data_IF_602305991599
#
_entry.id   IF_602305991599
#
_cell.length_a   1.000
_cell.length_b   1.000
_cell.length_c   1.000
_cell.angle_alpha   90.00
_cell.angle_beta   90.00
_cell.angle_gamma   90.00
#
_symmetry.space_group_name_H-M   'P 1'
#
loop_
_entity.id
_entity.type
_entity.pdbx_description
1 polymer ?
#
# COMPACT_ATOMS: atom_id res chain seq x y z
N UNK A 1 -33.33 -10.37 19.31
CA UNK A 1 -32.34 -11.29 19.66
C UNK A 1 -31.13 -10.98 18.92
N UNK A 2 -30.30 -10.27 19.30
CA UNK A 2 -29.41 -9.07 18.89
C UNK A 2 -27.56 -10.23 18.74
N UNK A 3 -28.08 -10.69 17.43
CA UNK A 3 -26.44 -11.12 17.55
C UNK A 3 -25.64 -10.21 17.33
N UNK A 4 -24.63 -10.44 18.34
CA UNK A 4 -23.57 -9.51 18.10
C UNK A 4 -22.59 -10.41 17.13
N UNK A 5 -22.22 -9.82 16.13
CA UNK A 5 -21.38 -10.43 15.23
C UNK A 5 -19.61 -10.12 16.16
N UNK A 6 -19.49 -11.20 16.90
CA UNK A 6 -17.85 -11.00 17.24
C UNK A 6 -17.23 -10.51 15.88
N UNK A 7 -15.83 -9.91 15.90
CA UNK A 7 -14.91 -9.27 15.16
C UNK A 7 -14.37 -10.71 14.86
N UNK A 8 -14.51 -12.16 15.10
CA UNK A 8 -14.26 -13.36 14.77
C UNK A 8 -15.19 -14.10 13.79
N UNK A 9 -16.08 -13.46 13.33
CA UNK A 9 -16.66 -14.04 12.51
C UNK A 9 -16.53 -13.05 10.99
N UNK A 10 -16.13 -11.89 11.34
CA UNK A 10 -15.87 -11.15 9.74
C UNK A 10 -14.30 -12.09 9.47
N UNK A 11 -13.40 -12.10 10.31
CA UNK A 11 -11.97 -12.86 10.38
C UNK A 11 -11.86 -13.93 9.25
N UNK A 12 -13.32 -14.60 8.97
CA UNK A 12 -13.24 -16.15 8.68
C UNK A 12 -13.88 -15.93 6.80
N UNK A 13 -13.62 -14.08 6.52
CA UNK A 13 -14.06 -14.21 5.13
C UNK A 13 -13.27 -14.48 3.92
N UNK A 14 -12.71 -15.03 3.38
CA UNK A 14 -11.75 -14.79 2.46
C UNK A 14 -11.36 -13.77 1.56
N UNK A 15 -12.61 -12.85 1.34
CA UNK A 15 -11.99 -11.42 1.28
C UNK A 15 -11.48 -10.65 2.23
N UNK A 16 -11.79 -11.02 3.16
CA UNK A 16 -10.93 -10.21 4.66
C UNK A 16 -9.69 -10.21 4.67
N UNK A 17 -9.42 -11.87 4.39
CA UNK A 17 -7.56 -12.36 4.72
C UNK A 17 -7.12 -11.53 2.93
N UNK A 18 -7.81 -11.42 2.03
CA UNK A 18 -7.41 -11.19 0.97
C UNK A 18 -6.62 -9.39 1.15
N UNK A 19 -7.78 -9.08 1.52
CA UNK A 19 -7.16 -8.01 2.37
C UNK A 19 -6.45 -7.39 2.96
N UNK A 20 -6.51 -8.38 4.40
CA UNK A 20 -5.52 -8.13 5.20
C UNK A 20 -3.67 -8.52 4.61
N UNK A 21 -3.66 -9.57 3.68
CA UNK A 21 -2.15 -10.03 3.35
C UNK A 21 -1.89 -8.89 1.74
N UNK A 22 -3.05 -7.77 1.05
CA UNK A 22 -2.87 -7.05 0.50
C UNK A 22 -1.67 -5.57 1.37
N UNK A 23 -2.75 -5.27 2.48
CA UNK A 23 -2.04 -4.05 3.44
C UNK A 23 -1.19 -4.78 4.05
N UNK A 24 -0.58 -5.51 3.76
CA UNK A 24 0.83 -6.45 4.66
C UNK A 24 1.81 -5.78 3.84
N UNK A 25 1.61 -7.04 2.16
CA UNK A 25 2.08 -6.56 1.17
C UNK A 25 2.75 -4.62 0.79
N UNK A 26 1.60 -4.03 0.88
CA UNK A 26 2.02 -2.60 0.91
C UNK A 26 2.50 -2.21 1.78
N UNK A 27 2.49 -2.41 2.98
CA UNK A 27 3.62 -1.77 4.13
C UNK A 27 5.06 -2.71 3.81
N UNK A 28 5.39 -3.53 3.71
CA UNK A 28 6.35 -4.36 3.15
C UNK A 28 7.42 -3.35 2.31
N UNK A 29 6.51 -3.30 1.20
CA UNK A 29 7.07 -2.43 0.04
C UNK A 29 7.22 -1.21 0.54
N UNK A 30 6.07 0.11 1.89
CA UNK A 30 6.76 1.05 1.97
C UNK A 30 7.83 1.18 2.69
N UNK A 31 8.34 0.27 3.54
CA UNK A 31 9.21 -0.20 4.18
C UNK A 31 10.22 -0.07 3.58
N UNK A 32 10.62 -1.23 2.84
CA UNK A 32 11.58 -1.45 1.39
C UNK A 32 12.10 -0.15 0.48
N UNK A 33 10.84 0.64 0.01
CA UNK A 33 11.11 2.22 -0.47
C UNK A 33 12.17 3.02 0.54
N UNK A 34 11.28 3.05 1.77
CA UNK A 34 11.59 4.08 2.71
C UNK A 34 13.19 4.07 2.92
N UNK A 35 13.91 2.40 3.32
CA UNK A 35 15.11 2.21 2.96
C UNK A 35 15.85 1.82 1.89
N UNK A 36 15.51 2.07 0.91
CA UNK A 36 15.84 2.54 -0.76
C UNK A 36 17.54 3.26 -0.86
N UNK A 37 18.55 2.40 -0.95
CA UNK A 37 19.71 3.03 -1.31
C UNK A 37 20.20 3.77 -2.37
N UNK A 38 20.68 4.29 -2.27
CA UNK A 38 21.41 5.27 -3.21
C UNK A 38 22.15 4.33 -4.56
N UNK A 39 22.06 4.47 -6.02
CA UNK A 39 23.15 3.94 -6.61
C UNK A 39 24.42 4.31 -6.57
N UNK A 40 25.35 4.09 -7.73
CA UNK A 40 26.51 4.61 -7.82
C UNK A 40 25.85 6.08 -8.40
N UNK A 41 26.34 7.53 -7.72
CA UNK A 41 26.04 8.67 -8.55
C UNK A 41 25.02 9.20 -8.01
N UNK A 42 23.99 9.77 -9.27
CA UNK A 42 23.11 10.71 -8.26
C UNK A 42 21.62 9.72 -8.48
N UNK A 43 21.50 8.38 -8.55
CA UNK A 43 20.53 7.71 -8.74
C UNK A 43 20.13 6.74 -7.93
N UNK A 44 18.82 6.55 -7.66
CA UNK A 44 18.47 5.47 -6.57
C UNK A 44 18.20 3.90 -7.00
N UNK A 45 18.45 2.93 -6.57
CA UNK A 45 18.01 1.38 -7.04
C UNK A 45 16.72 1.31 -6.24
N UNK A 46 15.73 1.38 -6.98
CA UNK A 46 14.11 1.37 -7.17
C UNK A 46 13.56 0.01 -7.75
N UNK A 47 13.79 -0.25 -8.47
CA UNK A 47 13.66 -1.57 -9.50
C UNK A 47 12.75 -2.25 -8.68
N UNK A 48 12.73 -3.28 -8.13
CA UNK A 48 12.07 -4.05 -7.36
C UNK A 48 10.54 -3.50 -6.87
N UNK A 49 10.86 -2.46 -6.44
CA UNK A 49 10.19 -1.73 -5.42
C UNK A 49 9.04 -0.93 -6.38
N UNK A 50 9.55 -0.80 -7.65
CA UNK A 50 8.86 0.01 -8.91
C UNK A 50 7.61 -1.35 -9.42
N UNK A 51 8.67 -2.33 -9.68
CA UNK A 51 7.92 -3.78 -9.75
C UNK A 51 6.42 -4.51 -9.36
N UNK A 52 6.95 -4.38 -7.78
CA UNK A 52 6.14 -4.45 -6.98
C UNK A 52 4.80 -3.68 -6.25
N UNK A 53 5.04 -1.83 -6.72
CA UNK A 53 3.98 -1.35 -6.48
C UNK A 53 3.52 -1.18 -7.73
N UNK A 54 3.83 -1.82 -9.10
CA UNK A 54 2.74 -1.69 -10.26
C UNK A 54 1.77 -3.32 -9.91
N UNK A 55 1.91 -4.19 -9.12
CA UNK A 55 1.07 -5.54 -9.01
C UNK A 55 0.80 -4.97 -8.05
N UNK A 56 0.81 -4.52 -6.66
CA UNK A 56 0.04 -4.13 -5.71
C UNK A 56 -0.98 -3.13 -6.72
N UNK A 57 -0.60 -2.31 -6.92
CA UNK A 57 -2.09 -0.95 -7.54
C UNK A 57 -2.94 -1.80 -8.63
N UNK A 58 -2.72 -2.60 -9.21
CA UNK A 58 -3.70 -3.98 -9.94
C UNK A 58 -4.46 -4.40 -9.20
N UNK A 59 -3.87 -5.57 -7.85
CA UNK A 59 -4.65 -5.80 -6.52
C UNK A 59 -5.16 -4.48 -5.94
N UNK A 60 -4.86 -3.70 -5.54
CA UNK A 60 -5.42 -2.60 -4.86
C UNK A 60 -7.09 -2.18 -5.48
N UNK A 61 -6.78 -2.11 -7.41
CA UNK A 61 -7.98 -1.49 -7.87
C UNK A 61 -9.45 -2.57 -7.95
N UNK A 62 -8.87 -3.78 -7.82
CA UNK A 62 -9.64 -5.21 -7.69
C UNK A 62 -10.23 -4.98 -6.17
N UNK A 63 -9.49 -5.16 -5.44
CA UNK A 63 -9.97 -5.11 -4.44
C UNK A 63 -11.11 -3.54 -3.90
N UNK A 64 -11.03 -2.85 -3.93
CA UNK A 64 -11.61 -1.50 -3.88
C UNK A 64 -12.72 -1.89 -4.46
N UNK A 65 -12.72 -2.20 -5.52
CA UNK A 65 -14.30 -2.31 -6.55
C UNK A 65 -14.89 -3.16 -5.66
N UNK A 66 -14.21 -4.35 -5.52
CA UNK A 66 -15.09 -5.23 -4.37
C UNK A 66 -15.42 -4.66 -2.98
N UNK A 67 -14.87 -4.17 -2.07
CA UNK A 67 -15.49 -3.02 -0.96
C UNK A 67 -15.97 -2.22 -1.03
N UNK A 68 -16.54 -1.84 -2.39
CA UNK A 68 -17.38 -0.64 -2.46
C UNK A 68 -18.65 -1.75 -2.87
N UNK A 69 -18.81 -2.48 -3.80
CA UNK A 69 -19.78 -3.31 -4.11
C UNK A 69 -20.49 -3.64 -3.00
N UNK A 70 -19.62 -4.29 -1.79
CA UNK A 70 -20.29 -4.90 -0.62
C UNK A 70 -20.78 -3.71 -0.03
N UNK A 71 -20.39 -2.42 0.37
CA UNK A 71 -20.48 -1.16 0.75
C UNK A 71 -19.72 -1.30 1.92
N UNK A 72 -18.58 -2.12 2.19
CA UNK A 72 -17.39 -1.86 2.97
C UNK A 72 -16.74 -0.60 2.93
N UNK A 73 -16.73 0.56 3.28
CA UNK A 73 -16.49 1.46 3.56
C UNK A 73 -14.69 1.62 4.28
N UNK A 74 -14.94 1.09 5.39
CA UNK A 74 -13.44 1.32 5.97
C UNK A 74 -12.36 0.32 5.24
N UNK A 75 -12.53 -0.86 4.83
CA UNK A 75 -11.73 -1.37 3.39
C UNK A 75 -11.30 -0.63 2.71
N UNK A 76 -12.62 0.35 1.72
CA UNK A 76 -12.30 1.18 0.67
C UNK A 76 -11.58 2.21 1.12
N UNK A 77 -11.74 2.50 2.05
CA UNK A 77 -10.89 3.94 2.22
C UNK A 77 -9.20 3.27 2.53
N UNK A 78 -9.56 2.12 3.37
CA UNK A 78 -7.62 1.78 3.73
C UNK A 78 -6.59 1.81 2.38
N UNK A 79 -7.86 1.10 1.47
CA UNK A 79 -7.31 0.69 0.14
C UNK A 79 -6.91 1.92 -0.54
N UNK A 80 -7.74 3.27 -0.60
CA UNK A 80 -7.24 4.62 -0.77
C UNK A 80 -6.29 5.60 -0.58
N UNK A 81 -6.24 5.04 0.66
CA UNK A 81 -4.85 5.79 1.13
C UNK A 81 -3.21 5.24 0.95
N UNK A 82 -3.49 4.01 0.30
CA UNK A 82 -2.51 3.21 -0.32
C UNK A 82 -1.99 3.55 -1.70
N UNK A 83 -3.08 3.62 -2.45
CA UNK A 83 -2.98 4.08 -3.55
C UNK A 83 -2.06 5.04 -4.13
N UNK A 84 -2.26 6.13 -3.48
CA UNK A 84 -1.35 7.10 -3.94
C UNK A 84 0.13 6.94 -4.15
N UNK A 85 0.62 6.35 -3.01
CA UNK A 85 1.77 5.75 -2.80
C UNK A 85 2.18 4.78 -4.06
N UNK A 86 1.18 3.79 -3.90
CA UNK A 86 1.37 2.64 -5.21
C UNK A 86 1.63 3.77 -6.62
N UNK A 87 0.66 4.21 -6.69
CA UNK A 87 0.90 5.08 -8.32
C UNK A 87 2.49 5.43 -7.92
N UNK A 88 2.58 6.26 -6.83
CA UNK A 88 4.34 7.52 -7.01
C UNK A 88 5.22 6.56 -7.19
N UNK A 89 5.08 5.48 -6.65
CA UNK A 89 6.60 4.70 -6.61
C UNK A 89 6.31 4.00 -7.83
N UNK A 90 4.85 3.33 -8.34
CA UNK A 90 5.35 2.64 -10.13
C UNK A 90 5.70 3.50 -11.16
N UNK A 91 5.41 4.87 -10.92
CA UNK A 91 5.70 5.81 -12.08
C UNK A 91 6.77 6.35 -11.67
N UNK A 92 7.70 5.97 -10.58
CA UNK A 92 9.02 6.86 -10.98
C UNK A 92 9.85 6.32 -12.25
N UNK A 93 11.04 7.17 -12.69
CA UNK A 93 12.05 6.31 -14.09
C UNK A 93 12.49 5.51 -13.08
N UNK A 94 12.92 4.37 -14.15
CA UNK A 94 14.25 3.80 -13.96
C UNK A 94 15.24 3.50 -13.23
N UNK A 95 15.81 5.18 -13.71
CA UNK A 95 16.93 5.64 -12.58
C UNK A 95 16.67 6.77 -11.68
N UNK A 96 15.56 6.92 -11.06
CA UNK A 96 14.78 8.00 -10.08
C UNK A 96 16.52 8.90 -9.34
N UNK A 97 15.94 9.99 -9.74
CA UNK A 97 16.92 10.80 -8.76
C UNK A 97 17.06 10.57 -7.41
N UNK A 98 17.73 11.07 -6.08
CA UNK A 98 17.47 11.10 -5.06
C UNK A 98 16.39 12.24 -4.76
N UNK A 99 16.28 13.37 -5.37
CA UNK A 99 14.95 13.86 -5.13
C UNK A 99 13.59 13.63 -5.32
N UNK A 100 13.59 13.23 -6.37
CA UNK A 100 12.48 12.19 -6.85
C UNK A 100 12.10 11.00 -5.51
N UNK A 101 12.92 10.08 -5.29
CA UNK A 101 12.51 9.66 -4.33
C UNK A 101 12.55 9.84 -2.64
N UNK A 102 13.49 11.09 -2.71
CA UNK A 102 13.00 11.69 -1.08
C UNK A 102 11.64 12.32 -1.28
N UNK A 103 10.92 12.94 -2.42
CA UNK A 103 10.37 13.87 -2.20
C UNK A 103 8.58 12.65 -2.38
N UNK A 104 9.03 11.40 -2.43
CA UNK A 104 8.00 10.49 -2.17
C UNK A 104 8.08 9.84 -0.51
N UNK A 105 9.25 9.61 -0.25
CA UNK A 105 9.86 9.35 1.27
C UNK A 105 9.08 10.60 2.39
N UNK A 106 9.36 11.70 1.89
CA UNK A 106 8.74 13.24 2.96
C UNK A 106 6.60 13.11 2.95
N UNK A 107 6.57 13.08 1.25
CA UNK A 107 4.94 12.17 1.26
C UNK A 107 4.30 11.34 2.47
N UNK A 108 5.15 9.97 2.33
CA UNK A 108 5.10 8.60 3.48
C UNK A 108 5.04 9.28 4.62
N UNK A 109 6.03 10.04 4.73
CA UNK A 109 6.52 10.55 6.61
C UNK A 109 5.29 11.73 6.49
N UNK A 110 5.11 12.26 6.16
CA UNK A 110 3.67 13.57 6.56
C UNK A 110 2.24 13.06 6.36
N UNK A 111 2.50 12.32 5.77
CA UNK A 111 1.25 10.80 6.06
C UNK A 111 1.02 10.38 7.04
N UNK A 112 2.19 9.44 7.64
CA UNK A 112 2.11 8.78 8.53
C UNK A 112 1.77 7.13 7.97
N UNK A 113 1.47 7.04 6.73
CA UNK A 113 1.16 5.91 5.90
C UNK A 113 1.34 4.50 6.64
N UNK A 114 2.87 4.52 6.92
CA UNK A 114 3.20 3.37 7.61
C UNK A 114 2.59 2.74 8.69
N UNK A 115 2.73 3.75 9.29
CA UNK A 115 2.01 3.98 10.99
C UNK A 115 0.29 3.39 10.99
N UNK A 116 -0.29 4.05 9.59
CA UNK A 116 -1.71 3.70 9.66
C UNK A 116 -2.20 2.60 9.47
N UNK A 117 -1.21 1.63 8.25
CA UNK A 117 -1.79 0.45 8.24
C UNK A 117 -1.04 -0.69 9.45
N UNK A 118 -0.37 0.06 10.37
CA UNK A 118 -0.28 -0.83 11.29
C UNK A 118 -1.21 -1.46 12.11
N UNK A 119 -2.37 -0.35 12.12
CA UNK A 119 -3.88 -0.68 12.89
C UNK A 119 -4.68 -1.50 12.34
N UNK A 120 -4.55 -1.56 10.56
CA UNK A 120 -5.43 -2.88 10.38
C UNK A 120 -4.91 -4.05 10.28
#
# INVERSE_FOLDING_TARGET
GEGVVTTDARLADPGDKEVERHVERAQMLLRSFKNARPAEGDTVNVAYEKTNARKLLGENATLQLDAETRGDKDTAQVLDSIEPFLLDIANLRDQPSREEVRSVKERMKKTEIIAALQVY
#
